data_IF_584883068855
#
_entry.id   IF_584883068855
#
_cell.length_a   1.000
_cell.length_b   1.000
_cell.length_c   1.000
_cell.angle_alpha   90.00
_cell.angle_beta   90.00
_cell.angle_gamma   90.00
#
_symmetry.space_group_name_H-M   'P 1'
#
loop_
_entity.id
_entity.type
_entity.pdbx_description
1 polymer ?
#
# COMPACT_ATOMS: atom_id res chain seq x y z
N UNK A 1 -44.05 8.77 -26.47
CA UNK A 1 -43.50 9.92 -26.24
C UNK A 1 -42.99 9.95 -24.62
N UNK A 2 -43.61 9.09 -24.04
CA UNK A 2 -43.30 8.78 -22.54
C UNK A 2 -42.11 8.05 -22.16
N UNK A 3 -41.83 7.13 -22.96
CA UNK A 3 -40.43 6.41 -22.92
C UNK A 3 -39.36 7.11 -23.21
N UNK A 4 -39.49 7.91 -23.87
CA UNK A 4 -38.60 8.93 -24.62
C UNK A 4 -38.23 10.06 -23.61
N UNK A 5 -39.02 10.28 -22.45
CA UNK A 5 -38.95 11.38 -22.00
C UNK A 5 -38.48 10.59 -20.46
N UNK A 6 -38.48 9.30 -20.84
CA UNK A 6 -38.31 8.70 -19.21
C UNK A 6 -36.63 8.44 -19.90
N UNK A 7 -36.35 7.66 -21.20
CA UNK A 7 -34.76 7.73 -21.06
C UNK A 7 -33.50 8.61 -20.90
N UNK A 8 -34.17 10.02 -21.42
CA UNK A 8 -33.66 11.24 -21.13
C UNK A 8 -33.70 11.30 -19.95
N UNK A 9 -34.46 11.27 -18.97
CA UNK A 9 -34.30 11.75 -17.46
C UNK A 9 -33.13 11.10 -16.48
N UNK A 10 -33.74 9.49 -17.02
CA UNK A 10 -32.52 8.41 -16.52
C UNK A 10 -30.94 8.97 -17.01
N UNK A 11 -30.56 9.00 -18.07
CA UNK A 11 -29.38 9.43 -18.79
C UNK A 11 -28.81 10.70 -17.84
N UNK A 12 -29.59 11.47 -17.89
CA UNK A 12 -29.58 12.83 -17.32
C UNK A 12 -29.24 12.75 -15.65
N UNK A 13 -29.89 12.01 -14.76
CA UNK A 13 -29.59 11.23 -13.68
C UNK A 13 -28.07 10.68 -13.76
N UNK A 14 -28.06 9.92 -14.47
CA UNK A 14 -26.79 8.82 -14.82
C UNK A 14 -25.64 10.18 -14.96
N UNK A 15 -25.62 10.79 -15.52
CA UNK A 15 -24.47 11.99 -16.24
C UNK A 15 -24.43 12.70 -15.07
N UNK A 16 -25.09 12.87 -13.93
CA UNK A 16 -25.35 14.31 -12.82
C UNK A 16 -24.54 12.78 -11.39
N UNK A 17 -24.99 11.61 -11.79
CA UNK A 17 -24.10 10.85 -10.51
C UNK A 17 -22.72 10.62 -10.82
N UNK A 18 -22.20 10.29 -12.47
CA UNK A 18 -20.70 10.26 -12.98
C UNK A 18 -19.74 11.85 -12.76
N UNK A 19 -20.70 12.63 -12.82
CA UNK A 19 -19.77 13.63 -12.20
C UNK A 19 -19.52 13.81 -10.51
N UNK A 20 -20.75 13.52 -9.97
CA UNK A 20 -20.22 12.85 -8.01
C UNK A 20 -19.25 12.58 -8.60
N UNK A 21 -19.12 10.91 -8.99
CA UNK A 21 -18.38 10.10 -9.03
C UNK A 21 -16.59 10.52 -9.59
N UNK A 22 -16.62 11.24 -10.62
CA UNK A 22 -15.11 11.65 -10.78
C UNK A 22 -14.85 13.00 -9.61
N UNK A 23 -15.99 13.59 -8.98
CA UNK A 23 -15.21 14.45 -7.71
C UNK A 23 -14.87 13.53 -6.74
N UNK A 24 -15.72 12.40 -6.42
CA UNK A 24 -15.06 11.62 -5.14
C UNK A 24 -13.70 10.81 -5.72
N UNK A 25 -13.53 10.52 -7.08
CA UNK A 25 -12.23 9.80 -7.46
C UNK A 25 -11.49 10.86 -7.11
N UNK A 26 -11.21 12.17 -7.82
CA UNK A 26 -10.32 13.42 -7.08
C UNK A 26 -10.08 13.66 -5.93
N UNK A 27 -11.04 13.66 -4.92
CA UNK A 27 -10.80 13.87 -3.44
C UNK A 27 -10.30 12.28 -2.99
N UNK A 28 -10.23 11.34 -3.69
CA UNK A 28 -9.87 10.47 -2.97
C UNK A 28 -8.11 10.34 -3.39
N UNK A 29 -7.60 10.86 -4.22
CA UNK A 29 -6.41 11.24 -4.77
C UNK A 29 -5.73 12.24 -3.90
N UNK A 30 -6.05 13.03 -4.02
CA UNK A 30 -5.72 14.41 -3.33
C UNK A 30 -5.42 14.09 -1.68
N UNK A 31 -7.28 13.26 -1.09
CA UNK A 31 -6.97 12.80 0.70
C UNK A 31 -5.50 12.20 0.41
N UNK A 32 -5.17 10.82 -0.42
CA UNK A 32 -4.08 9.88 -0.23
C UNK A 32 -2.80 10.56 -0.13
N UNK A 33 -2.89 11.36 -1.78
CA UNK A 33 -1.30 12.07 -2.20
C UNK A 33 -0.77 13.26 -0.91
N UNK A 34 -2.08 13.67 -0.59
CA UNK A 34 -1.71 14.80 0.23
C UNK A 34 -1.19 14.86 1.35
N UNK A 35 -2.20 14.11 2.08
CA UNK A 35 -2.58 14.36 3.67
C UNK A 35 -2.42 12.60 3.95
N UNK A 36 -2.09 11.83 3.07
CA UNK A 36 -2.01 10.31 3.49
C UNK A 36 -2.68 9.60 3.82
N UNK A 37 -4.30 10.44 3.62
CA UNK A 37 -5.45 9.54 3.79
C UNK A 37 -6.01 8.78 2.96
N UNK A 38 -5.96 7.78 3.57
CA UNK A 38 -6.62 6.18 2.73
C UNK A 38 -8.33 6.56 2.90
N UNK A 39 -9.49 6.46 1.44
CA UNK A 39 -10.79 6.18 1.87
C UNK A 39 -11.06 4.89 0.98
N UNK A 40 -11.89 4.18 1.69
CA UNK A 40 -12.09 3.27 1.66
C UNK A 40 -13.82 3.65 1.27
N UNK A 41 -14.33 2.22 1.04
CA UNK A 41 -16.13 2.78 0.92
C UNK A 41 -16.90 0.96 1.10
N UNK A 42 -17.38 1.00 2.84
CA UNK A 42 -17.59 0.00 2.71
C UNK A 42 -16.59 -1.07 2.90
N UNK A 43 -15.14 -0.68 3.54
CA UNK A 43 -14.02 -1.80 3.08
C UNK A 43 -13.13 -1.82 2.22
N UNK A 44 -14.18 -1.65 0.53
CA UNK A 44 -13.75 -1.52 -0.84
C UNK A 44 -12.75 -0.36 -0.60
N UNK A 45 -11.73 -0.90 -1.15
CA UNK A 45 -10.90 0.61 -1.86
C UNK A 45 -11.03 1.41 -2.86
N UNK A 46 -11.58 2.76 -2.63
CA UNK A 46 -11.40 3.78 -3.64
C UNK A 46 -10.21 4.02 -4.59
N UNK A 47 -9.20 3.54 -4.24
CA UNK A 47 -7.67 4.08 -5.17
C UNK A 47 -7.84 3.07 -5.92
N UNK A 48 -7.61 3.77 -7.23
CA UNK A 48 -7.21 2.83 -8.52
C UNK A 48 -8.49 2.26 -8.99
N UNK A 49 -9.78 2.49 -9.15
CA UNK A 49 -11.07 2.02 -9.95
C UNK A 49 -11.48 3.32 -10.41
N UNK A 50 -12.18 2.84 -11.39
CA UNK A 50 -13.01 3.29 -12.24
C UNK A 50 -14.48 3.94 -11.90
N UNK A 51 -14.78 5.33 -12.29
CA UNK A 51 -16.14 5.93 -12.20
C UNK A 51 -16.96 5.06 -12.07
N UNK A 52 -17.42 4.14 -13.35
CA UNK A 52 -18.08 2.97 -13.30
C UNK A 52 -18.41 2.15 -11.73
N UNK A 53 -17.05 1.65 -11.81
CA UNK A 53 -16.93 0.46 -10.34
C UNK A 53 -17.11 1.09 -9.11
N UNK A 54 -16.71 2.76 -8.95
CA UNK A 54 -17.29 3.57 -7.88
C UNK A 54 -19.08 3.40 -7.49
N UNK A 55 -19.54 3.60 -8.77
CA UNK A 55 -20.99 4.14 -9.13
C UNK A 55 -21.66 2.57 -8.57
N UNK A 56 -21.07 1.28 -8.99
CA UNK A 56 -21.19 0.12 -8.61
C UNK A 56 -21.41 -0.34 -7.30
N UNK A 57 -20.45 0.08 -6.78
CA UNK A 57 -20.48 0.05 -5.34
C UNK A 57 -21.32 1.13 -4.26
N UNK A 58 -22.05 1.74 -4.67
CA UNK A 58 -22.71 2.69 -4.40
C UNK A 58 -24.31 1.84 -4.30
N UNK A 59 -24.08 1.59 -5.58
CA UNK A 59 -25.59 0.29 -5.85
C UNK A 59 -25.59 -0.62 -5.19
N UNK A 60 -24.11 -1.43 -4.88
CA UNK A 60 -24.13 -2.52 -3.88
C UNK A 60 -24.80 -2.15 -2.40
N UNK A 61 -23.88 -1.16 -1.95
CA UNK A 61 -24.23 -0.64 -0.28
C UNK A 61 -26.37 -0.27 -0.16
N UNK A 62 -26.60 -0.12 -1.35
CA UNK A 62 -28.41 0.02 -1.45
C UNK A 62 -28.72 -1.03 -0.97
N UNK A 63 -28.49 -2.31 -2.23
CA UNK A 63 -28.94 -3.73 -2.54
C UNK A 63 -29.13 -4.85 -1.66
N UNK A 64 -27.59 -4.89 -1.17
CA UNK A 64 -26.96 -5.79 -0.20
C UNK A 64 -26.98 -5.55 1.03
N UNK A 65 -26.48 -4.48 1.45
CA UNK A 65 -25.90 -4.00 2.74
C UNK A 65 -26.87 -3.57 3.12
N UNK A 66 -28.22 -2.75 2.51
CA UNK A 66 -29.41 -1.78 3.35
C UNK A 66 -28.36 -0.74 4.18
N UNK A 67 -27.75 -0.30 3.76
CA UNK A 67 -26.95 0.84 4.21
C UNK A 67 -27.31 1.64 2.65
N UNK A 68 -28.35 2.28 2.67
CA UNK A 68 -28.31 3.34 1.21
C UNK A 68 -27.49 4.46 1.13
N UNK A 69 -26.57 4.68 0.65
CA UNK A 69 -25.71 6.20 0.78
C UNK A 69 -25.76 6.39 -0.96
N UNK A 70 -26.16 7.70 -1.53
CA UNK A 70 -25.90 8.17 -2.88
C UNK A 70 -24.92 8.67 -2.93
N UNK A 71 -24.27 8.78 -4.30
CA UNK A 71 -22.92 9.14 -4.69
C UNK A 71 -22.73 10.68 -3.99
N UNK A 72 -23.67 11.36 -4.49
CA UNK A 72 -23.27 13.01 -3.47
C UNK A 72 -22.96 12.87 -2.59
N UNK A 73 -23.49 12.32 -1.40
CA UNK A 73 -23.50 12.45 0.18
C UNK A 73 -21.89 12.28 0.68
N UNK A 74 -21.36 11.22 -0.37
CA UNK A 74 -19.75 10.68 -0.40
C UNK A 74 -18.99 11.92 -1.20
N UNK A 75 -19.36 12.28 -2.07
CA UNK A 75 -18.23 13.30 -2.67
C UNK A 75 -18.50 14.33 -1.78
N UNK A 76 -19.92 15.15 -1.19
CA UNK A 76 -19.48 16.07 -0.52
C UNK A 76 -18.80 16.14 0.82
N UNK A 77 -18.91 14.57 1.47
CA UNK A 77 -18.33 14.75 2.66
C UNK A 77 -16.93 14.91 2.18
N UNK A 78 -15.90 13.74 0.73
CA UNK A 78 -14.69 13.98 0.56
C UNK A 78 -14.42 15.34 0.49
N UNK A 79 -14.70 16.39 0.06
CA UNK A 79 -14.66 17.71 -0.28
C UNK A 79 -14.66 18.16 1.63
N UNK A 80 -15.02 18.07 2.40
CA UNK A 80 -15.08 18.38 3.79
C UNK A 80 -13.96 17.96 4.34
N UNK A 81 -13.59 16.41 4.25
CA UNK A 81 -12.32 15.97 4.57
C UNK A 81 -11.32 16.87 4.22
N UNK A 82 -11.28 17.30 2.73
CA UNK A 82 -10.04 17.66 2.12
C UNK A 82 -9.60 18.96 2.74
N UNK A 83 -10.67 19.82 3.04
CA UNK A 83 -10.22 21.33 3.93
C UNK A 83 -9.66 21.05 5.56
N UNK A 84 -9.75 19.80 6.09
CA UNK A 84 -9.77 19.25 7.90
C UNK A 84 -8.28 18.96 7.93
N UNK A 85 -7.78 19.46 8.51
CA UNK A 85 -6.19 19.21 9.18
C UNK A 85 -6.52 17.67 9.54
N UNK A 86 -6.10 16.59 8.69
CA UNK A 86 -6.47 15.21 9.37
C UNK A 86 -4.82 14.84 9.41
N UNK A 87 -4.14 13.63 10.29
CA UNK A 87 -3.67 12.80 10.54
C UNK A 87 -3.45 11.89 9.25
N UNK A 88 -2.75 11.15 8.44
CA UNK A 88 -2.83 9.73 8.37
C UNK A 88 -3.32 8.93 8.51
N UNK A 89 -4.51 8.42 8.01
CA UNK A 89 -5.48 7.68 8.71
C UNK A 89 -5.95 6.75 7.54
N UNK A 90 -6.38 5.67 7.73
CA UNK A 90 -7.59 4.73 6.87
C UNK A 90 -9.26 5.32 7.63
N UNK A 91 -9.87 6.02 6.37
CA UNK A 91 -11.28 6.13 6.80
C UNK A 91 -12.47 5.37 5.48
N UNK A 92 -13.16 4.99 6.62
CA UNK A 92 -14.05 4.33 5.63
C UNK A 92 -15.40 5.37 5.60
N UNK A 93 -15.28 6.09 3.91
CA UNK A 93 -16.35 7.56 3.45
C UNK A 93 -18.35 6.70 3.80
N UNK A 94 -18.01 5.36 3.19
CA UNK A 94 -19.32 4.57 2.77
C UNK A 94 -20.13 4.58 4.39
N UNK A 95 -19.41 4.75 5.50
CA UNK A 95 -19.73 4.42 7.05
C UNK A 95 -19.93 5.73 6.95
N UNK A 96 -19.39 6.88 7.03
CA UNK A 96 -19.63 8.06 7.39
C UNK A 96 -20.37 8.81 6.49
N UNK A 97 -21.00 8.04 5.33
CA UNK A 97 -22.25 9.16 4.56
C UNK A 97 -23.39 7.92 5.27
N UNK A 98 -23.24 6.87 5.24
CA UNK A 98 -24.66 6.59 6.22
C UNK A 98 -24.97 6.93 7.13
N UNK A 99 -23.91 6.86 8.24
CA UNK A 99 -24.25 7.56 9.70
C UNK A 99 -24.63 9.57 9.36
N UNK A 100 -24.14 9.91 8.56
CA UNK A 100 -24.61 11.22 7.98
C UNK A 100 -26.09 11.01 7.87
N UNK A 101 -26.61 10.31 6.76
CA UNK A 101 -27.66 10.29 6.32
C UNK A 101 -28.58 9.95 7.92
N UNK A 102 -28.33 9.15 9.13
CA UNK A 102 -29.21 8.74 9.94
C UNK A 102 -29.12 9.68 11.06
N UNK A 103 -27.99 10.61 11.29
CA UNK A 103 -27.75 11.56 12.31
C UNK A 103 -27.67 13.12 12.14
N UNK A 104 -28.32 13.39 10.56
CA UNK A 104 -27.92 14.72 9.99
C UNK A 104 -28.80 15.85 10.27
N UNK A 105 -29.98 15.82 11.40
CA UNK A 105 -30.83 15.95 12.02
C UNK A 105 -30.18 17.12 12.97
N UNK A 106 -29.01 16.19 13.84
CA UNK A 106 -28.08 16.61 14.78
C UNK A 106 -27.25 17.17 14.86
N UNK A 107 -26.52 17.95 13.45
CA UNK A 107 -25.94 18.81 12.93
C UNK A 107 -26.09 19.82 12.01
N UNK A 108 -25.44 21.49 12.50
CA UNK A 108 -25.60 22.30 11.75
C UNK A 108 -24.91 21.96 10.12
N UNK A 109 -24.06 21.10 9.89
CA UNK A 109 -23.65 20.61 8.90
C UNK A 109 -22.55 19.88 8.31
N UNK A 110 -22.22 19.14 7.41
CA UNK A 110 -20.94 17.76 6.87
C UNK A 110 -20.37 18.36 7.87
N UNK A 111 -19.48 19.29 7.96
CA UNK A 111 -18.30 20.37 8.74
C UNK A 111 -18.51 19.75 10.19
N UNK A 112 -19.36 19.95 10.76
CA UNK A 112 -19.76 19.58 12.18
C UNK A 112 -20.06 18.57 12.75
N UNK A 113 -20.37 17.10 11.55
CA UNK A 113 -21.21 15.91 11.85
C UNK A 113 -19.13 15.58 12.06
N UNK A 114 -18.59 16.26 10.59
CA UNK A 114 -16.98 15.17 10.71
C UNK A 114 -16.26 15.84 11.88
N UNK A 115 -16.03 17.10 12.32
CA UNK A 115 -15.55 17.57 13.01
C UNK A 115 -15.71 16.45 14.83
N UNK A 116 -17.00 16.14 15.04
CA UNK A 116 -17.40 15.45 15.73
C UNK A 116 -17.19 14.00 15.47
N UNK A 117 -16.87 13.26 14.86
CA UNK A 117 -16.61 12.26 14.35
C UNK A 117 -15.46 11.40 14.57
N UNK A 118 -14.55 13.23 13.96
CA UNK A 118 -13.32 12.64 13.56
C UNK A 118 -12.65 13.15 14.45
N UNK A 119 -12.98 13.40 15.95
CA UNK A 119 -12.26 14.81 16.77
C UNK A 119 -10.85 13.82 16.98
N UNK A 120 -10.41 12.87 17.49
CA UNK A 120 -9.59 12.13 17.20
C UNK A 120 -8.20 12.22 16.53
N UNK A 121 -8.79 11.98 15.21
CA UNK A 121 -7.68 12.07 13.90
C UNK A 121 -6.67 13.70 13.67
N UNK A 122 -6.85 14.31 14.64
CA UNK A 122 -6.26 15.85 14.26
C UNK A 122 -5.08 15.15 14.12
N UNK A 123 -3.75 15.93 13.39
CA UNK A 123 -2.37 15.80 13.48
C UNK A 123 -1.77 16.06 14.30
N UNK A 124 -2.24 16.59 15.91
CA UNK A 124 -1.36 16.23 17.31
C UNK A 124 -1.77 15.16 17.83
N UNK A 125 -2.37 14.23 17.30
CA UNK A 125 -2.74 13.15 17.56
C UNK A 125 -1.46 11.67 16.94
N UNK A 126 -0.90 12.29 15.53
CA UNK A 126 -0.12 11.62 15.15
C UNK A 126 1.19 11.43 15.45
N UNK A 127 1.26 9.69 16.21
CA UNK A 127 2.26 9.57 16.27
C UNK A 127 3.66 9.48 14.86
N UNK A 128 4.65 9.82 15.72
CA UNK A 128 5.70 10.23 14.12
C UNK A 128 6.23 8.49 13.75
N UNK A 129 5.49 8.36 12.62
CA UNK A 129 5.58 7.20 11.80
C UNK A 129 6.72 7.33 11.03
N UNK A 130 7.77 6.29 11.23
CA UNK A 130 8.65 6.44 10.43
C UNK A 130 9.03 5.09 9.15
N UNK A 131 8.91 5.39 7.84
CA UNK A 131 8.80 4.68 6.82
C UNK A 131 10.15 3.32 7.46
N UNK A 132 9.66 2.16 7.19
CA UNK A 132 10.92 1.17 6.79
C UNK A 132 11.00 1.29 5.62
N UNK A 133 12.48 0.54 5.63
CA UNK A 133 13.40 0.52 4.18
C UNK A 133 12.79 -1.09 3.80
N UNK A 134 12.79 -1.15 3.15
CA UNK A 134 12.80 -3.45 2.68
C UNK A 134 13.86 -3.14 1.51
N UNK A 135 14.48 -4.52 1.39
CA UNK A 135 15.42 -5.04 0.30
C UNK A 135 15.18 -6.38 0.46
N UNK A 136 15.04 -6.65 -0.93
CA UNK A 136 14.45 -7.80 -1.25
C UNK A 136 15.71 -8.92 -1.69
N UNK A 137 16.08 -9.80 -1.04
CA UNK A 137 17.07 -10.81 -1.12
C UNK A 137 16.61 -11.88 -2.44
N UNK A 138 17.50 -11.77 -3.72
CA UNK A 138 16.59 -12.25 -4.74
C UNK A 138 15.40 -11.61 -5.64
N UNK A 139 15.39 -11.81 -6.83
CA UNK A 139 14.83 -11.27 -7.85
C UNK A 139 14.55 -12.54 -8.91
N UNK A 140 13.90 -13.26 -8.08
CA UNK A 140 12.98 -14.71 -8.91
C UNK A 140 11.52 -13.76 -9.27
N UNK A 141 11.02 -15.46 -9.46
CA UNK A 141 9.72 -15.04 -9.28
C UNK A 141 8.59 -14.40 -8.22
N UNK A 142 9.20 -15.00 -7.00
CA UNK A 142 8.31 -14.30 -5.23
C UNK A 142 9.39 -12.68 -5.45
N UNK A 143 10.39 -12.67 -5.90
CA UNK A 143 10.75 -11.27 -5.62
C UNK A 143 9.88 -10.08 -6.52
N UNK A 144 9.71 -10.55 -7.86
CA UNK A 144 9.13 -9.75 -8.94
C UNK A 144 7.74 -9.01 -8.30
N UNK A 145 7.26 -10.31 -8.18
CA UNK A 145 5.74 -10.01 -7.36
C UNK A 145 6.28 -9.53 -6.20
N UNK A 146 6.60 -9.18 -5.11
CA UNK A 146 7.05 -8.41 -3.78
C UNK A 146 7.19 -7.69 -4.22
N UNK A 147 7.83 -7.09 -5.09
CA UNK A 147 8.50 -5.62 -5.95
C UNK A 147 7.57 -5.20 -6.25
N UNK A 148 6.82 -5.53 -7.42
CA UNK A 148 5.51 -5.10 -8.05
C UNK A 148 4.07 -4.45 -6.78
N UNK A 149 3.99 -5.17 -5.74
CA UNK A 149 3.20 -4.92 -4.89
C UNK A 149 3.66 -4.21 -3.77
N UNK A 150 4.98 -3.75 -3.73
CA UNK A 150 5.66 -2.57 -2.61
C UNK A 150 5.67 -1.21 -3.50
N UNK A 151 6.06 -1.15 -4.75
CA UNK A 151 5.77 -0.20 -5.43
C UNK A 151 4.61 0.50 -5.79
N UNK A 152 3.36 -0.36 -6.10
CA UNK A 152 1.74 -0.36 -5.95
C UNK A 152 1.76 0.06 -4.56
N UNK A 153 1.98 -0.10 -3.64
CA UNK A 153 1.77 0.17 -1.85
C UNK A 153 2.30 1.51 -1.75
N UNK A 154 3.51 2.15 -2.28
CA UNK A 154 4.08 3.17 -1.78
C UNK A 154 3.24 4.57 -1.57
N UNK A 155 2.46 4.97 -2.54
CA UNK A 155 1.70 6.40 -2.14
C UNK A 155 0.60 6.21 -2.06
N UNK A 156 0.39 4.88 -0.71
CA UNK A 156 -1.04 4.70 -0.06
C UNK A 156 -0.36 4.99 1.21
N UNK A 157 0.33 5.93 1.67
CA UNK A 157 0.55 6.44 3.02
C UNK A 157 1.44 5.34 3.97
N UNK A 158 2.47 4.92 3.49
CA UNK A 158 2.66 3.52 3.36
C UNK A 158 4.25 3.54 4.29
N UNK A 159 4.21 2.49 4.36
CA UNK A 159 5.10 1.83 5.88
C UNK A 159 6.26 1.23 5.41
N UNK A 160 6.25 1.17 4.33
CA UNK A 160 7.58 -0.26 3.76
C UNK A 160 7.88 0.67 2.08
N UNK A 161 9.13 0.84 1.95
CA UNK A 161 9.71 1.23 0.96
C UNK A 161 11.08 0.51 0.26
N UNK A 162 10.24 -0.25 -0.95
CA UNK A 162 11.37 -0.71 -1.57
C UNK A 162 12.65 0.35 -1.84
N UNK A 163 14.04 -0.20 -1.57
CA UNK A 163 15.13 0.48 -1.38
C UNK A 163 16.08 -0.21 -2.69
N UNK A 164 16.33 -1.65 -2.47
CA UNK A 164 16.81 -2.65 -2.85
C UNK A 164 16.89 -3.77 -3.22
N UNK A 165 17.59 -4.17 -3.76
CA UNK A 165 17.15 -5.57 -4.69
C UNK A 165 18.67 -6.72 -4.85
N UNK A 166 18.69 -7.96 -4.26
CA UNK A 166 19.91 -8.22 -4.08
C UNK A 166 19.84 -9.11 -4.84
N UNK A 167 20.65 -9.31 -5.80
CA UNK A 167 21.01 -10.52 -7.18
C UNK A 167 22.53 -11.24 -7.05
N UNK A 168 22.75 -12.40 -7.50
CA UNK A 168 24.44 -12.88 -7.75
C UNK A 168 25.38 -11.49 -8.76
N UNK A 169 24.60 -10.44 -9.73
CA UNK A 169 25.41 -10.07 -10.21
C UNK A 169 24.87 -8.97 -10.82
N UNK A 170 25.29 -7.73 -11.02
CA UNK A 170 25.11 -6.37 -11.40
C UNK A 170 25.33 -5.63 -12.66
N UNK A 171 25.74 -6.49 -13.49
CA UNK A 171 26.31 -6.12 -15.11
C UNK A 171 24.91 -5.42 -15.99
N UNK A 172 25.80 -4.67 -16.81
CA UNK A 172 24.58 -3.61 -17.45
C UNK A 172 23.23 -4.74 -18.17
N UNK A 173 23.53 -5.52 -18.54
CA UNK A 173 22.89 -6.50 -19.57
C UNK A 173 22.03 -7.33 -18.54
N UNK A 174 22.34 -7.61 -17.16
CA UNK A 174 21.75 -8.18 -16.12
C UNK A 174 20.48 -7.15 -15.38
N UNK A 175 20.63 -5.76 -15.33
CA UNK A 175 19.79 -4.99 -14.98
C UNK A 175 18.67 -5.21 -15.97
N UNK A 176 19.08 -4.45 -17.45
CA UNK A 176 18.24 -4.47 -18.39
C UNK A 176 17.10 -5.89 -18.21
N UNK A 177 17.67 -7.00 -18.46
CA UNK A 177 17.31 -8.66 -17.96
C UNK A 177 16.45 -8.24 -16.71
N UNK A 178 16.66 -7.52 -15.85
CA UNK A 178 15.54 -7.62 -14.38
C UNK A 178 14.74 -6.33 -15.06
N UNK A 179 14.85 -5.54 -15.22
CA UNK A 179 13.93 -4.28 -15.71
C UNK A 179 12.85 -5.19 -16.74
N UNK A 180 13.09 -5.58 -18.02
CA UNK A 180 12.58 -6.32 -18.79
C UNK A 180 11.31 -7.47 -18.46
N UNK A 181 11.95 -8.39 -17.05
CA UNK A 181 11.48 -9.57 -16.27
C UNK A 181 10.45 -9.04 -15.56
N UNK A 182 10.54 -7.65 -14.73
CA UNK A 182 9.51 -6.65 -14.14
C UNK A 182 8.76 -6.30 -14.82
N UNK A 183 8.87 -5.63 -16.07
CA UNK A 183 7.85 -5.25 -17.13
C UNK A 183 7.06 -6.28 -17.58
N UNK A 184 7.19 -7.24 -18.08
CA UNK A 184 6.77 -8.21 -18.47
C UNK A 184 6.30 -9.59 -18.07
N UNK A 185 5.19 -10.33 -17.24
CA UNK A 185 5.52 -10.98 -16.66
C UNK A 185 4.65 -12.36 -17.39
N UNK A 186 4.51 -13.49 -17.51
CA UNK A 186 3.55 -14.61 -18.33
C UNK A 186 1.93 -14.42 -17.68
N UNK A 187 2.08 -14.19 -16.33
CA UNK A 187 0.96 -14.80 -15.52
C UNK A 187 0.15 -13.50 -14.91
N UNK A 188 1.08 -12.30 -14.70
CA UNK A 188 0.13 -11.27 -13.88
C UNK A 188 0.17 -10.28 -15.36
N UNK A 189 0.78 -10.57 -16.46
CA UNK A 189 0.81 -9.62 -17.53
C UNK A 189 1.84 -8.50 -17.23
N UNK A 190 1.65 -7.39 -17.95
CA UNK A 190 2.76 -6.31 -18.10
C UNK A 190 2.41 -5.53 -16.86
N UNK A 191 3.53 -4.42 -16.14
CA UNK A 191 3.77 -3.70 -15.21
C UNK A 191 2.97 -2.60 -15.02
N UNK A 192 1.73 -2.26 -14.46
CA UNK A 192 1.14 -0.81 -14.78
C UNK A 192 1.35 0.26 -14.26
N UNK A 193 2.52 0.84 -14.65
CA UNK A 193 3.61 1.41 -14.10
C UNK A 193 5.21 1.87 -15.40
N UNK A 194 5.82 2.84 -14.53
CA UNK A 194 7.09 2.88 -15.52
C UNK A 194 8.20 1.82 -15.07
N UNK A 195 9.10 1.72 -15.59
CA UNK A 195 10.68 1.07 -14.93
C UNK A 195 11.51 1.57 -16.23
N UNK A 196 12.63 2.12 -15.50
CA UNK A 196 13.55 2.84 -16.27
C UNK A 196 15.24 2.05 -15.70
N UNK A 197 15.99 1.86 -16.30
CA UNK A 197 17.22 1.68 -15.82
C UNK A 197 18.35 2.81 -15.83
N UNK A 198 18.83 3.12 -14.50
CA UNK A 198 19.96 3.69 -14.26
C UNK A 198 21.37 2.82 -13.92
N UNK A 199 21.75 3.34 -15.20
CA UNK A 199 23.05 2.51 -15.54
C UNK A 199 24.35 2.72 -14.92
N UNK A 200 24.09 4.49 -14.46
CA UNK A 200 25.43 4.90 -13.73
C UNK A 200 25.00 4.61 -12.43
N UNK A 201 24.25 4.45 -11.79
CA UNK A 201 24.02 3.91 -10.27
C UNK A 201 23.71 2.74 -9.92
N UNK A 202 23.87 1.75 -11.11
CA UNK A 202 23.66 0.33 -11.06
C UNK A 202 21.66 0.24 -10.62
N UNK A 203 20.66 1.01 -10.75
CA UNK A 203 19.39 0.93 -10.00
C UNK A 203 18.38 0.89 -11.05
N UNK A 204 17.22 0.55 -10.60
CA UNK A 204 16.31 0.58 -11.33
C UNK A 204 15.24 1.59 -10.91
N UNK A 205 14.76 2.50 -11.14
CA UNK A 205 13.76 3.55 -11.28
C UNK A 205 12.31 2.90 -11.96
N UNK A 206 11.35 2.68 -10.44
CA UNK A 206 9.93 2.02 -10.87
C UNK A 206 9.26 3.50 -10.05
N UNK A 207 8.43 3.33 -11.25
CA UNK A 207 7.27 4.62 -11.02
C UNK A 207 7.98 5.61 -10.08
N UNK A 208 8.84 6.23 -10.40
CA UNK A 208 10.18 7.50 -10.02
C UNK A 208 10.53 6.71 -8.76
N UNK A 209 10.74 5.71 -8.16
CA UNK A 209 11.44 4.88 -6.89
C UNK A 209 12.45 4.25 -7.33
N UNK A 210 13.74 4.46 -6.69
CA UNK A 210 14.84 4.67 -7.42
C UNK A 210 15.60 3.31 -5.79
N UNK A 211 15.54 2.01 -7.14
CA UNK A 211 15.63 0.92 -6.15
C UNK A 211 17.36 0.31 -6.67
N UNK A 212 18.06 0.24 -5.89
CA UNK A 212 19.45 -0.58 -5.91
C UNK A 212 19.42 -1.44 -6.70
N UNK A 213 20.08 -1.82 -7.40
CA UNK A 213 20.70 -3.59 -7.88
C UNK A 213 22.00 -3.29 -6.80
N UNK A 214 21.94 -4.46 -5.98
CA UNK A 214 23.32 -5.00 -5.10
C UNK A 214 23.51 -6.34 -5.63
N UNK A 215 24.97 -6.27 -5.89
CA UNK A 215 25.32 -7.38 -6.39
C UNK A 215 25.96 -8.36 -5.28
N UNK A 216 26.05 -9.30 -4.64
CA UNK A 216 26.58 -10.09 -3.19
C UNK A 216 26.33 -11.66 -3.54
N UNK A 217 27.51 -12.49 -3.20
CA UNK A 217 27.43 -13.54 -2.80
C UNK A 217 27.02 -14.19 -1.42
N UNK A 218 26.92 -13.71 -0.73
CA UNK A 218 26.85 -13.88 0.75
C UNK A 218 26.26 -12.60 1.69
N UNK A 219 25.00 -12.58 2.42
CA UNK A 219 24.33 -11.82 2.79
C UNK A 219 25.26 -10.67 3.89
N UNK A 220 25.97 -11.35 4.45
CA UNK A 220 26.98 -10.69 5.51
C UNK A 220 27.73 -9.49 5.09
N UNK A 221 28.24 -9.69 4.06
CA UNK A 221 29.35 -8.91 3.51
C UNK A 221 28.37 -7.54 2.68
N UNK A 222 27.55 -7.61 2.89
CA UNK A 222 26.44 -6.34 2.27
C UNK A 222 26.65 -4.96 3.12
N UNK A 223 26.96 -3.85 2.99
CA UNK A 223 26.60 -2.86 3.70
C UNK A 223 25.84 -1.90 2.96
N UNK A 224 24.31 -1.98 3.45
CA UNK A 224 23.34 -1.07 2.77
C UNK A 224 23.55 0.34 2.95
N UNK A 225 24.06 0.26 4.09
CA UNK A 225 24.19 1.93 4.89
C UNK A 225 25.08 3.16 3.42
N UNK A 226 25.99 2.41 2.86
CA UNK A 226 26.12 3.09 1.83
C UNK A 226 25.14 3.37 0.80
N UNK A 227 24.22 2.92 1.13
CA UNK A 227 22.74 3.68 -0.37
C UNK A 227 21.90 4.13 0.46
N UNK A 228 22.37 4.32 2.00
CA UNK A 228 21.33 5.37 3.05
C UNK A 228 20.42 4.73 3.40
N UNK A 229 20.42 3.51 3.57
CA UNK A 229 19.61 1.78 3.99
C UNK A 229 20.45 1.68 5.43
N UNK A 230 19.43 1.92 6.20
CA UNK A 230 19.59 1.92 7.98
C UNK A 230 18.79 0.87 8.46
N UNK A 231 17.95 0.67 8.24
CA UNK A 231 17.14 0.08 8.99
C UNK A 231 16.32 -1.04 8.16
N UNK A 232 17.03 -1.77 7.40
CA UNK A 232 15.85 -2.49 6.06
C UNK A 232 15.43 -3.74 7.22
N UNK A 233 14.02 -4.21 6.40
CA UNK A 233 13.77 -5.10 6.34
C UNK A 233 14.03 -5.90 5.26
N UNK A 234 15.03 -7.17 5.56
CA UNK A 234 15.29 -8.05 4.30
C UNK A 234 14.38 -8.95 4.31
N UNK A 235 13.94 -9.30 3.16
CA UNK A 235 13.14 -10.03 2.45
C UNK A 235 13.48 -11.51 1.72
N UNK A 236 13.71 -12.48 2.19
CA UNK A 236 14.61 -13.64 1.93
C UNK A 236 14.05 -14.10 0.53
N UNK A 237 13.88 -14.01 -0.74
CA UNK A 237 13.02 -14.63 -1.43
C UNK A 237 14.17 -15.90 -2.61
N UNK A 238 15.10 -16.23 -1.56
CA UNK A 238 16.35 -16.98 -2.85
C UNK A 238 15.85 -18.55 -2.48
N UNK A 239 15.00 -18.75 -1.01
CA UNK A 239 15.09 -20.19 -0.76
C UNK A 239 16.13 -20.95 -0.27
N UNK A 240 17.31 -20.21 -0.14
CA UNK A 240 18.65 -20.63 -0.31
C UNK A 240 19.09 -20.82 1.35
N UNK A 241 18.76 -19.82 2.34
CA UNK A 241 18.52 -19.53 3.61
C UNK A 241 17.51 -19.97 4.37
N UNK A 242 17.78 -21.27 4.76
CA UNK A 242 16.24 -22.00 5.28
C UNK A 242 15.79 -22.01 6.66
N UNK A 243 17.03 -21.77 7.25
CA UNK A 243 17.28 -22.38 8.61
C UNK A 243 17.65 -21.09 9.87
N UNK A 244 17.64 -20.99 10.77
CA UNK A 244 17.62 -20.00 11.49
C UNK A 244 19.45 -19.49 11.88
N UNK A 245 19.87 -19.97 11.67
CA UNK A 245 21.30 -19.74 11.64
C UNK A 245 21.65 -18.73 10.00
N UNK A 246 21.02 -19.92 9.08
CA UNK A 246 21.50 -18.75 7.75
C UNK A 246 20.95 -18.03 7.57
N UNK A 247 19.61 -17.90 8.25
CA UNK A 247 19.17 -16.20 8.20
C UNK A 247 19.63 -15.34 8.70
N UNK A 248 19.82 -15.43 10.22
CA UNK A 248 20.70 -14.79 11.22
C UNK A 248 22.07 -13.95 10.34
N UNK A 249 22.51 -14.80 9.21
CA UNK A 249 23.67 -13.68 8.46
C UNK A 249 23.73 -12.48 8.27
N UNK A 250 22.14 -12.69 7.40
CA UNK A 250 21.13 -10.65 6.50
C UNK A 250 21.31 -10.38 7.63
N UNK A 251 21.40 -10.80 9.36
CA UNK A 251 20.79 -9.71 10.53
C UNK A 251 22.78 -8.80 10.80
N UNK A 252 23.81 -9.89 10.55
CA UNK A 252 25.26 -9.23 10.47
C UNK A 252 25.20 -7.95 9.09
N UNK A 253 25.06 -7.85 7.60
CA UNK A 253 25.02 -6.99 6.79
C UNK A 253 24.60 -5.54 7.41
N UNK A 254 25.05 -4.82 7.12
CA UNK A 254 25.19 -2.95 8.17
C UNK A 254 23.97 -2.65 7.69
N UNK A 255 23.15 -1.50 8.34
CA UNK A 255 21.49 -1.21 7.98
C UNK A 255 20.41 -2.14 7.93
N UNK A 256 20.78 -3.35 7.87
CA UNK A 256 19.47 -4.77 8.03
C UNK A 256 19.47 -4.72 10.01
N UNK A 257 17.92 -4.94 9.87
CA UNK A 257 17.28 -4.45 10.95
C UNK A 257 16.72 -6.07 11.20
N UNK A 258 15.78 -6.60 10.16
CA UNK A 258 15.39 -7.45 10.39
C UNK A 258 14.98 -8.37 9.51
N UNK A 259 15.01 -9.63 8.95
CA UNK A 259 14.86 -10.91 8.42
C UNK A 259 13.30 -11.24 8.19
N UNK A 260 13.27 -11.81 6.99
CA UNK A 260 11.62 -12.34 6.46
C UNK A 260 12.11 -13.41 5.92
N UNK A 261 11.39 -14.77 5.83
CA UNK A 261 11.71 -15.86 5.04
C UNK A 261 10.67 -15.79 4.25
N UNK A 262 10.02 -16.10 2.55
CA UNK A 262 9.08 -16.15 1.93
C UNK A 262 9.20 -18.01 1.35
N UNK A 263 9.80 -18.66 2.15
CA UNK A 263 9.69 -19.67 1.88
C UNK A 263 9.66 -20.72 3.18
N UNK A 264 8.98 -22.08 3.21
CA UNK A 264 9.07 -22.73 4.59
C UNK A 264 10.64 -22.72 5.34
N UNK A 265 10.36 -22.01 5.95
CA UNK A 265 11.61 -22.46 7.71
C UNK A 265 11.69 -23.82 7.93
N UNK A 266 12.96 -24.25 8.40
CA UNK A 266 13.26 -25.09 9.63
C UNK A 266 13.52 -23.99 11.06
N UNK A 267 12.59 -24.85 11.73
CA UNK A 267 12.93 -23.84 13.26
C UNK A 267 12.60 -22.11 13.36
N UNK A 268 11.71 -21.95 12.17
CA UNK A 268 10.80 -20.63 11.94
C UNK A 268 9.97 -20.24 11.80
N UNK A 269 9.08 -19.48 12.52
CA UNK A 269 7.51 -19.58 12.62
C UNK A 269 6.74 -19.26 11.35
N UNK A 270 6.82 -19.77 10.43
CA UNK A 270 5.73 -20.12 9.28
C UNK A 270 4.31 -18.90 9.95
N UNK A 271 4.91 -18.13 9.39
CA UNK A 271 3.35 -16.87 9.11
C UNK A 271 2.46 -17.09 8.20
N UNK A 272 0.64 -17.73 8.61
CA UNK A 272 0.32 -17.53 7.23
C UNK A 272 -0.71 -16.36 7.84
N UNK A 273 -0.70 -15.34 6.76
CA UNK A 273 -1.99 -14.23 6.99
C UNK A 273 -3.37 -14.89 7.28
N UNK A 274 -4.01 -14.78 7.95
CA UNK A 274 -5.11 -14.94 8.73
C UNK A 274 -5.81 -16.54 9.27
N UNK A 275 -4.44 -16.72 9.44
CA UNK A 275 -4.44 -17.74 9.98
C UNK A 275 -3.82 -18.12 12.10
N UNK A 276 -2.62 -17.63 11.41
CA UNK A 276 -1.67 -17.80 13.07
C UNK A 276 -1.12 -16.50 12.86
N UNK A 277 -1.21 -14.99 12.96
CA UNK A 277 -0.76 -13.79 12.24
C UNK A 277 -0.74 -13.38 14.35
N UNK A 278 -1.90 -13.69 14.97
CA UNK A 278 -1.89 -13.48 16.49
C UNK A 278 -1.13 -14.23 17.46
N UNK A 279 -0.39 -15.51 16.76
CA UNK A 279 0.39 -16.01 17.79
C UNK A 279 2.04 -15.46 18.00
N UNK A 280 2.51 -14.49 16.83
CA UNK A 280 3.72 -14.26 16.72
C UNK A 280 4.13 -13.17 18.27
N UNK A 281 4.99 -13.48 19.56
CA UNK A 281 5.61 -12.97 20.29
C UNK A 281 6.38 -11.85 19.94
N UNK A 282 6.14 -10.71 19.48
CA UNK A 282 7.30 -10.44 18.75
C UNK A 282 8.13 -9.55 20.10
N UNK A 283 8.43 -9.91 21.48
CA UNK A 283 8.95 -9.49 22.71
C UNK A 283 10.01 -10.38 22.59
N UNK A 284 9.53 -11.89 22.31
CA UNK A 284 10.33 -12.99 22.74
C UNK A 284 11.40 -13.33 21.40
N UNK A 285 11.02 -12.85 20.11
CA UNK A 285 11.85 -12.52 19.24
C UNK A 285 12.95 -11.70 19.13
N UNK A 286 12.15 -10.16 20.14
CA UNK A 286 13.49 -9.86 19.86
C UNK A 286 14.67 -10.07 20.91
N UNK A 287 14.81 -11.37 21.72
CA UNK A 287 15.68 -11.88 22.89
C UNK A 287 16.46 -12.47 22.31
N UNK A 288 16.57 -12.91 21.31
CA UNK A 288 17.44 -14.03 20.70
C UNK A 288 19.21 -13.17 19.96
N UNK A 289 19.06 -11.87 19.80
CA UNK A 289 20.50 -10.82 19.31
C UNK A 289 20.39 -9.49 19.70
N UNK A 290 21.33 -9.27 20.68
CA UNK A 290 21.02 -7.77 20.98
C UNK A 290 21.36 -6.56 20.10
N UNK A 291 20.51 -5.50 20.22
CA UNK A 291 19.85 -4.13 19.56
C UNK A 291 18.78 -4.21 18.86
N UNK A 292 18.10 -4.54 18.75
CA UNK A 292 16.51 -5.02 18.76
C UNK A 292 16.71 -5.28 16.89
N UNK A 293 17.20 -6.37 16.54
CA UNK A 293 17.12 -7.39 15.39
C UNK A 293 16.56 -8.38 16.32
N UNK A 294 15.81 -9.05 14.99
CA UNK A 294 14.66 -10.29 15.37
C UNK A 294 14.09 -10.82 14.03
N UNK A 295 13.41 -11.67 14.01
CA UNK A 295 13.12 -12.82 13.22
C UNK A 295 11.41 -12.34 13.13
N UNK A 296 11.10 -11.83 12.01
CA UNK A 296 9.16 -11.86 11.82
C UNK A 296 8.88 -12.52 10.74
#
# INVERSE_FOLDING_TARGET
>A
METALGYEKELNSHIKQERAAVKLSSNVGELLYDKGVELVFFRNHLTNITVAQVLKLHVYSQRVVKKPVDIFTSAELSQELLEMDLAPAKLDIGKLASEWLNEQANYESKRAFLDDKLSNFGKDNAQPFQPRDVVLYGFGRIGRLAARELIKQAGKGQQLRLRAIVTRGDTPEQLEKRAALLKNDSVHGAFDGTVSVDHENKALVINGQIVQLIAASQPEDIDYTKYGINNALIIDNTGVFTNREALSRHLQAKGSSRVLLTAPGKEIPNIVYGINQGELDLENERKGLSEGRGFS
#
